data_IF_898015459331
#
_entry.id   IF_898015459331
#
_cell.length_a   1.000
_cell.length_b   1.000
_cell.length_c   1.000
_cell.angle_alpha   90.00
_cell.angle_beta   90.00
_cell.angle_gamma   90.00
#
_symmetry.space_group_name_H-M   'P 1'
#
loop_
_entity.id
_entity.type
_entity.pdbx_description
1 polymer ?
#
# COMPACT_ATOMS: atom_id res chain seq x y z
N UNK A 1 7.77 54.47 -26.25
CA UNK A 1 8.63 54.48 -25.51
C UNK A 1 9.80 53.54 -25.34
N UNK A 2 9.11 51.96 -25.49
CA UNK A 2 10.10 50.90 -25.26
C UNK A 2 10.48 50.37 -26.06
N UNK A 3 10.37 50.86 -27.47
CA UNK A 3 11.07 50.70 -28.73
C UNK A 3 12.58 51.24 -28.96
N UNK A 4 12.94 52.30 -28.07
CA UNK A 4 14.18 53.08 -28.33
C UNK A 4 15.23 52.40 -27.38
N UNK A 5 14.88 51.72 -26.30
CA UNK A 5 15.96 50.94 -25.69
C UNK A 5 16.30 50.05 -26.38
N UNK A 6 15.43 49.48 -26.76
CA UNK A 6 16.21 47.81 -27.73
C UNK A 6 17.36 48.00 -28.93
N UNK A 7 17.16 49.65 -29.16
CA UNK A 7 18.26 49.75 -30.41
C UNK A 7 19.68 50.45 -30.27
N UNK A 8 19.62 50.52 -28.19
CA UNK A 8 20.75 51.09 -28.30
C UNK A 8 21.70 49.51 -27.73
N UNK A 9 21.79 48.79 -27.76
CA UNK A 9 21.95 47.25 -27.35
C UNK A 9 22.40 46.32 -28.42
N UNK A 10 22.14 47.31 -29.54
CA UNK A 10 21.66 46.07 -30.95
C UNK A 10 23.37 46.04 -31.35
N UNK A 11 24.31 46.57 -30.99
CA UNK A 11 25.44 46.73 -31.69
C UNK A 11 26.62 46.02 -30.71
N UNK A 12 26.74 45.95 -29.71
CA UNK A 12 27.91 45.73 -28.38
C UNK A 12 28.01 44.13 -28.78
N UNK A 13 29.10 43.95 -29.60
CA UNK A 13 30.00 42.20 -29.86
C UNK A 13 29.78 41.58 -28.62
N UNK A 14 30.08 42.39 -26.86
CA UNK A 14 29.56 41.58 -25.82
C UNK A 14 28.53 40.87 -25.32
N UNK A 15 26.94 41.80 -25.76
CA UNK A 15 26.07 41.66 -25.41
C UNK A 15 25.23 40.11 -26.50
N UNK A 16 26.65 40.27 -27.46
CA UNK A 16 25.96 38.89 -28.79
C UNK A 16 26.31 37.65 -28.24
N UNK A 17 27.47 38.08 -27.36
CA UNK A 17 28.27 36.47 -26.71
C UNK A 17 27.65 36.27 -25.48
N UNK A 18 26.95 37.35 -24.46
CA UNK A 18 26.15 37.08 -23.65
C UNK A 18 25.01 36.26 -23.82
N UNK A 19 24.12 36.96 -24.87
CA UNK A 19 23.31 35.90 -25.29
C UNK A 19 23.46 34.87 -25.88
N UNK A 20 24.37 34.49 -26.31
CA UNK A 20 24.50 32.96 -26.36
C UNK A 20 25.10 32.29 -25.75
N UNK A 21 25.26 32.60 -24.57
CA UNK A 21 26.39 31.42 -22.87
C UNK A 21 24.71 31.28 -22.73
N UNK A 22 23.48 32.32 -22.23
CA UNK A 22 22.77 32.54 -21.85
C UNK A 22 21.39 31.48 -22.78
N UNK A 23 21.67 31.55 -23.59
CA UNK A 23 20.99 30.20 -24.31
C UNK A 23 21.20 28.91 -24.38
N UNK A 24 22.64 28.45 -24.45
CA UNK A 24 23.52 27.73 -24.50
C UNK A 24 23.10 26.74 -22.79
N UNK A 25 23.12 27.55 -22.06
CA UNK A 25 22.93 27.28 -20.38
C UNK A 25 21.38 26.88 -20.25
N UNK A 26 20.67 27.77 -20.79
CA UNK A 26 18.92 27.33 -20.57
C UNK A 26 19.07 26.24 -21.27
N UNK A 27 19.17 25.83 -22.31
CA UNK A 27 19.28 24.48 -23.32
C UNK A 27 20.02 23.55 -22.44
N UNK A 28 21.21 23.30 -21.95
CA UNK A 28 21.92 22.43 -21.03
C UNK A 28 20.98 22.25 -19.99
N UNK A 29 20.68 23.49 -18.94
CA UNK A 29 19.80 23.28 -17.93
C UNK A 29 18.51 22.50 -17.90
N UNK A 30 17.74 22.82 -18.96
CA UNK A 30 16.40 22.40 -19.34
C UNK A 30 16.99 20.58 -19.47
N UNK A 31 17.68 20.41 -20.78
CA UNK A 31 17.88 19.68 -21.22
C UNK A 31 18.49 18.39 -19.85
N UNK A 32 18.84 18.60 -19.03
CA UNK A 32 19.26 18.04 -17.64
C UNK A 32 18.16 17.64 -16.94
N UNK A 33 17.65 18.89 -16.36
CA UNK A 33 15.90 18.65 -15.82
C UNK A 33 15.17 17.87 -16.59
N UNK A 34 14.94 18.28 -18.00
CA UNK A 34 14.06 17.09 -18.41
C UNK A 34 14.61 15.76 -18.46
N UNK A 35 15.63 14.96 -18.88
CA UNK A 35 16.37 13.79 -18.94
C UNK A 35 16.36 13.34 -17.44
N UNK A 36 16.20 14.15 -16.20
CA UNK A 36 16.38 13.17 -15.22
C UNK A 36 14.83 13.41 -14.38
N UNK A 37 13.85 14.04 -15.00
CA UNK A 37 12.44 14.03 -14.76
C UNK A 37 11.63 12.48 -15.92
N UNK A 38 12.14 12.77 -16.95
CA UNK A 38 12.13 11.31 -17.73
C UNK A 38 12.40 10.16 -16.84
N UNK A 39 13.90 9.89 -16.54
CA UNK A 39 14.49 8.79 -15.75
C UNK A 39 14.15 8.70 -14.57
N UNK A 40 13.04 9.76 -13.87
CA UNK A 40 12.39 9.80 -12.78
C UNK A 40 11.07 8.53 -12.99
N UNK A 41 10.73 9.19 -14.02
CA UNK A 41 9.66 8.70 -14.82
C UNK A 41 9.13 7.31 -15.29
N UNK A 42 10.64 7.19 -16.07
CA UNK A 42 10.73 5.45 -16.20
C UNK A 42 11.34 4.61 -15.11
N UNK A 43 11.51 5.15 -13.97
CA UNK A 43 12.61 4.74 -12.71
C UNK A 43 10.84 3.98 -12.10
N UNK A 44 10.15 5.05 -12.50
CA UNK A 44 8.63 5.02 -11.30
C UNK A 44 7.58 3.74 -12.10
N UNK A 45 7.78 4.18 -13.76
CA UNK A 45 6.73 3.02 -14.35
C UNK A 45 7.85 1.40 -14.11
N UNK A 46 8.78 1.78 -14.14
CA UNK A 46 9.47 0.49 -13.94
C UNK A 46 9.35 -0.37 -12.09
N UNK A 47 8.75 0.25 -11.33
CA UNK A 47 8.70 -0.22 -9.90
C UNK A 47 6.68 -0.49 -10.10
N UNK A 48 6.53 -0.63 -10.51
CA UNK A 48 5.38 -1.07 -10.94
C UNK A 48 5.47 -2.77 -10.73
N UNK A 49 6.17 -3.61 -10.16
CA UNK A 49 6.59 -4.91 -9.86
C UNK A 49 5.01 -5.50 -10.37
N UNK A 50 4.40 -6.25 -10.56
CA UNK A 50 3.10 -7.45 -10.82
C UNK A 50 1.68 -6.10 -10.26
N UNK A 51 2.09 -4.75 -10.33
CA UNK A 51 1.49 -3.65 -9.96
C UNK A 51 1.06 -3.36 -8.39
N UNK A 52 2.01 -4.17 -8.04
CA UNK A 52 2.40 -3.69 -6.00
C UNK A 52 3.07 -2.34 -6.40
N UNK A 53 2.95 -1.64 -5.92
CA UNK A 53 3.67 0.06 -5.36
C UNK A 53 4.75 -0.93 -4.96
N UNK A 54 5.99 -0.73 -5.24
CA UNK A 54 7.53 -0.18 -4.90
C UNK A 54 7.91 0.71 -4.30
N UNK A 55 7.13 1.47 -3.09
CA UNK A 55 7.57 2.54 -2.07
C UNK A 55 8.91 2.10 -1.29
N UNK A 56 9.65 2.86 -1.48
CA UNK A 56 11.09 2.92 -0.32
C UNK A 56 10.96 4.29 0.56
N UNK A 57 9.43 4.82 0.66
CA UNK A 57 9.11 5.61 1.35
C UNK A 57 9.06 5.26 2.85
N UNK A 58 8.78 6.20 4.22
CA UNK A 58 8.94 5.94 5.19
C UNK A 58 7.41 5.86 5.25
N UNK A 59 6.98 4.62 6.14
CA UNK A 59 5.51 4.48 6.28
C UNK A 59 4.83 6.04 7.02
N UNK A 60 3.23 6.14 6.26
CA UNK A 60 2.73 7.01 6.76
C UNK A 60 2.38 7.62 8.40
N UNK A 61 2.06 8.27 9.17
CA UNK A 61 1.98 8.21 10.08
C UNK A 61 0.24 7.80 10.75
N UNK A 62 -0.54 7.68 9.91
CA UNK A 62 -1.55 7.27 10.22
C UNK A 62 -1.50 5.23 10.12
N UNK A 63 -0.08 4.70 8.96
CA UNK A 63 -0.22 3.29 8.66
C UNK A 63 0.38 2.83 10.22
N UNK A 64 1.38 3.93 11.11
CA UNK A 64 2.08 3.47 12.15
C UNK A 64 0.93 3.63 13.49
N UNK A 65 0.04 4.15 13.28
CA UNK A 65 -1.42 3.93 14.22
C UNK A 65 -2.09 3.08 13.96
N UNK A 66 -2.14 2.28 12.65
CA UNK A 66 -2.81 0.67 12.92
C UNK A 66 -1.88 -0.26 12.60
N UNK A 67 -0.78 -0.01 13.34
CA UNK A 67 0.19 -1.36 13.81
C UNK A 67 -0.40 -2.12 14.66
N UNK A 68 -1.32 -1.52 15.52
CA UNK A 68 -2.14 -2.51 16.65
C UNK A 68 -3.01 -3.35 15.95
N UNK A 69 -4.07 -2.81 15.11
CA UNK A 69 -4.89 -3.46 14.65
C UNK A 69 -4.33 -4.68 13.56
N UNK A 70 -3.13 -4.26 13.01
CA UNK A 70 -2.69 -5.63 12.24
C UNK A 70 -1.85 -6.96 13.32
N UNK A 71 -1.69 -6.47 14.70
CA UNK A 71 -1.17 -7.43 15.71
C UNK A 71 -2.35 -8.62 15.85
N UNK A 72 -3.75 -7.89 16.20
CA UNK A 72 -4.62 -8.35 16.52
C UNK A 72 -5.30 -9.22 15.19
N UNK A 73 -4.89 -9.05 13.84
CA UNK A 73 -5.69 -9.97 13.19
C UNK A 73 -4.91 -10.78 13.12
N UNK A 74 -3.08 -10.98 12.91
CA UNK A 74 -1.96 -11.71 12.74
C UNK A 74 -2.03 -12.75 14.32
N UNK A 75 -2.48 -12.47 15.24
CA UNK A 75 -2.82 -13.39 16.54
C UNK A 75 -3.84 -14.16 16.10
N UNK A 76 -5.45 -13.53 15.44
CA UNK A 76 -6.33 -14.59 15.17
C UNK A 76 -5.77 -15.59 14.31
N UNK A 77 -5.35 -15.20 13.09
CA UNK A 77 -4.69 -16.12 12.52
C UNK A 77 -3.94 -17.10 12.67
N UNK A 78 -2.81 -16.62 13.65
CA UNK A 78 -1.74 -17.75 14.55
C UNK A 78 -2.86 -18.49 15.52
N UNK A 79 -3.81 -18.36 15.89
CA UNK A 79 -4.73 -19.20 16.91
C UNK A 79 -5.63 -19.95 16.03
N UNK A 80 -6.40 -19.54 14.58
CA UNK A 80 -6.97 -20.23 13.71
C UNK A 80 -5.83 -21.43 12.85
N UNK A 81 -4.83 -21.02 12.91
CA UNK A 81 -3.70 -21.90 12.10
C UNK A 81 -3.45 -22.81 13.15
N UNK A 82 -3.08 -22.94 14.25
CA UNK A 82 -3.39 -23.47 15.81
C UNK A 82 -4.18 -24.64 15.62
N UNK A 83 -5.16 -24.07 15.54
CA UNK A 83 -6.62 -24.75 15.88
C UNK A 83 -6.89 -25.75 14.46
N UNK A 84 -6.52 -25.13 13.44
CA UNK A 84 -6.24 -26.00 11.64
C UNK A 84 -6.05 -27.40 11.94
N UNK A 85 -4.17 -26.96 12.80
CA UNK A 85 -3.48 -28.52 12.85
C UNK A 85 -3.72 -29.61 13.80
N UNK A 86 -4.68 -28.76 15.32
CA UNK A 86 -4.99 -29.61 15.78
C UNK A 86 -6.48 -30.54 15.88
N UNK A 87 -7.28 -29.73 15.29
CA UNK A 87 -8.70 -29.90 15.29
C UNK A 87 -9.03 -30.74 13.48
N UNK A 88 -8.46 -29.79 12.70
CA UNK A 88 -8.92 -30.84 11.09
C UNK A 88 -7.86 -31.45 10.92
N UNK A 89 -6.61 -31.32 11.46
CA UNK A 89 -5.50 -32.52 10.49
C UNK A 89 -5.07 -31.84 9.86
N UNK A 90 -5.24 -30.55 8.64
CA UNK A 90 -5.32 -30.00 8.03
C UNK A 90 -3.60 -29.86 7.59
N UNK A 91 -2.65 -30.54 7.64
CA UNK A 91 -1.40 -29.65 7.80
C UNK A 91 -0.86 -28.97 6.60
N UNK A 92 -1.26 -28.92 5.05
CA UNK A 92 -0.75 -28.53 4.08
C UNK A 92 -1.41 -27.43 4.17
N UNK A 93 -2.70 -26.69 4.48
CA UNK A 93 -3.82 -25.36 4.80
C UNK A 93 -2.78 -24.72 5.52
N UNK A 94 -2.93 -25.58 7.32
CA UNK A 94 -2.12 -25.14 7.98
C UNK A 94 -0.62 -24.69 7.91
N UNK A 95 0.18 -25.07 7.06
CA UNK A 95 1.68 -24.62 6.31
C UNK A 95 1.71 -22.75 5.56
N UNK A 96 0.62 -23.36 4.71
CA UNK A 96 0.06 -22.44 4.01
C UNK A 96 -0.13 -20.92 5.13
N UNK A 97 -1.14 -21.52 5.88
CA UNK A 97 -1.84 -20.02 6.71
C UNK A 97 -0.18 -19.92 7.94
N UNK A 98 0.49 -20.69 8.04
CA UNK A 98 2.03 -20.18 8.61
C UNK A 98 2.77 -19.05 8.11
N UNK A 99 2.71 -19.47 6.66
CA UNK A 99 3.91 -18.95 5.75
C UNK A 99 3.28 -17.40 5.78
N UNK A 100 1.67 -17.31 5.89
CA UNK A 100 1.29 -15.87 5.60
C UNK A 100 1.44 -15.20 7.43
N UNK A 101 1.48 -15.82 8.23
CA UNK A 101 0.99 -14.88 9.58
C UNK A 101 2.78 -14.67 9.81
N UNK A 102 3.60 -15.92 9.34
CA UNK A 102 4.94 -15.24 8.69
C UNK A 102 5.34 -13.98 8.15
N UNK A 103 4.85 -13.89 6.96
CA UNK A 103 4.64 -13.05 6.13
C UNK A 103 4.11 -11.43 6.63
N UNK A 104 3.33 -12.00 7.38
CA UNK A 104 2.69 -10.53 8.16
C UNK A 104 3.16 -10.20 9.34
N UNK A 105 3.82 -10.75 9.93
CA UNK A 105 4.84 -10.96 11.18
C UNK A 105 6.31 -9.76 10.62
N UNK A 106 6.64 -10.31 9.42
CA UNK A 106 7.49 -9.86 8.74
C UNK A 106 7.38 -8.25 8.29
N UNK A 107 6.41 -8.32 7.63
CA UNK A 107 6.14 -7.05 7.30
C UNK A 107 6.24 -6.13 8.49
N UNK A 108 5.18 -6.38 9.71
CA UNK A 108 5.44 -6.20 10.78
C UNK A 108 6.57 -5.14 11.29
N UNK A 109 7.73 -6.02 11.71
CA UNK A 109 9.06 -5.72 11.73
C UNK A 109 9.99 -4.32 10.96
N UNK A 110 9.21 -4.93 9.53
CA UNK A 110 10.09 -4.13 8.35
C UNK A 110 8.97 -2.69 8.22
N UNK A 111 8.89 -1.94 9.46
CA UNK A 111 7.54 -0.64 9.98
C UNK A 111 6.52 -0.57 8.77
N UNK A 112 6.20 -1.69 8.47
CA UNK A 112 4.52 -1.54 7.78
C UNK A 112 5.27 -1.01 6.33
N UNK A 113 6.28 -1.53 5.59
CA UNK A 113 6.21 -1.00 4.24
C UNK A 113 4.89 -1.43 3.10
N UNK A 114 4.84 -0.25 2.90
CA UNK A 114 3.43 -0.52 1.99
C UNK A 114 3.18 -2.01 1.25
N UNK A 115 4.66 -2.20 0.41
CA UNK A 115 5.04 -2.85 -1.00
C UNK A 115 4.93 -4.36 -0.01
N UNK A 116 5.16 -4.94 1.54
CA UNK A 116 5.26 -6.09 1.85
C UNK A 116 3.85 -6.11 2.40
N UNK A 117 2.91 -4.82 3.34
CA UNK A 117 1.54 -4.86 3.32
C UNK A 117 0.66 -5.14 2.24
N UNK A 118 0.92 -5.13 0.66
CA UNK A 118 0.24 -5.19 -0.26
C UNK A 118 0.32 -7.10 -1.03
N UNK A 119 1.75 -7.46 -0.55
CA UNK A 119 2.00 -8.66 -0.77
C UNK A 119 1.25 -9.88 -0.03
N UNK A 120 0.93 -9.22 1.62
CA UNK A 120 0.71 -9.92 2.15
C UNK A 120 -0.85 -10.15 2.22
N UNK A 121 -1.23 -8.81 2.22
CA UNK A 121 -3.21 -8.81 1.64
C UNK A 121 -3.35 -9.30 0.72
N UNK A 122 -2.51 -9.35 -0.43
CA UNK A 122 -2.88 -10.33 -1.79
C UNK A 122 -2.56 -11.90 -1.33
N UNK A 123 -1.96 -12.10 -0.74
CA UNK A 123 -1.60 -13.47 -0.48
C UNK A 123 -2.63 -14.28 0.46
N UNK A 124 -3.07 -13.44 1.39
CA UNK A 124 -4.32 -13.29 2.42
C UNK A 124 -5.60 -14.01 1.77
N UNK A 125 -5.44 -12.59 0.17
CA UNK A 125 -6.71 -13.04 -0.42
C UNK A 125 -6.69 -14.43 -1.22
N UNK A 126 -5.81 -14.32 -1.87
CA UNK A 126 -6.00 -16.00 -2.77
C UNK A 126 -5.93 -17.38 -1.80
N UNK A 127 -5.05 -17.20 -0.55
CA UNK A 127 -5.45 -18.32 0.18
C UNK A 127 -7.17 -18.40 0.88
N UNK A 128 -7.59 -17.08 1.29
CA UNK A 128 -8.99 -17.31 1.35
C UNK A 128 -9.94 -17.67 0.38
N UNK A 129 -9.54 -17.05 -0.77
CA UNK A 129 -10.41 -17.83 -1.38
C UNK A 129 -10.23 -19.57 -2.28
N UNK A 130 -9.35 -20.20 -1.78
CA UNK A 130 -8.70 -21.43 -1.95
C UNK A 130 -9.32 -22.22 -0.40
N UNK A 131 -9.03 -21.57 0.56
CA UNK A 131 -9.74 -21.79 1.89
C UNK A 131 -11.25 -22.27 1.68
N UNK A 132 -12.14 -20.75 1.05
CA UNK A 132 -13.83 -21.01 0.71
C UNK A 132 -14.10 -22.40 -0.58
N UNK A 133 -13.14 -22.50 -1.19
CA UNK A 133 -13.28 -23.66 -1.73
C UNK A 133 -13.40 -25.01 -1.21
N UNK A 134 -11.86 -25.05 -0.81
CA UNK A 134 -11.90 -25.86 0.13
C UNK A 134 -12.98 -26.57 1.13
N UNK A 135 -13.19 -25.69 1.63
CA UNK A 135 -14.75 -25.93 2.48
C UNK A 135 -16.14 -25.71 1.62
N UNK A 136 -16.13 -25.20 1.01
CA UNK A 136 -17.35 -25.34 -0.11
C UNK A 136 -17.75 -26.94 -0.74
N UNK A 137 -16.31 -27.49 -1.36
CA UNK A 137 -16.64 -28.78 -1.92
C UNK A 137 -16.92 -29.56 -1.09
N UNK A 138 -16.81 -30.15 0.17
CA UNK A 138 -17.45 -30.94 0.51
C UNK A 138 -18.48 -30.97 1.43
N UNK A 139 -18.61 -29.98 1.45
CA UNK A 139 -20.35 -29.61 1.85
C UNK A 139 -21.45 -29.60 0.59
N UNK A 140 -20.96 -29.77 -0.74
CA UNK A 140 -21.67 -29.74 -1.50
C UNK A 140 -21.66 -31.21 -2.29
N UNK A 141 -21.04 -31.93 -1.79
CA UNK A 141 -20.66 -33.62 -1.65
C UNK A 141 -21.46 -34.27 -0.60
N UNK A 142 -21.82 -33.35 0.32
CA UNK A 142 -22.66 -33.76 1.82
C UNK A 142 -21.20 -35.25 2.51
N UNK A 143 -19.98 -35.01 2.33
CA UNK A 143 -19.33 -35.79 3.00
C UNK A 143 -19.02 -35.09 4.37
N UNK A 144 -19.14 -34.47 4.72
CA UNK A 144 -19.37 -33.73 5.81
C UNK A 144 -19.99 -34.05 7.37
N UNK A 145 -19.67 -34.67 7.86
CA UNK A 145 -20.18 -34.74 9.49
C UNK A 145 -20.28 -34.05 9.88
N UNK A 146 -21.07 -33.48 10.28
CA UNK A 146 -22.00 -32.46 11.43
C UNK A 146 -21.42 -32.05 12.61
N UNK A 147 -19.67 -32.21 12.66
CA UNK A 147 -19.27 -31.69 13.88
C UNK A 147 -19.68 -30.33 13.62
N UNK A 148 -20.19 -29.58 14.37
CA UNK A 148 -20.27 -27.90 14.47
C UNK A 148 -18.87 -27.15 14.58
N UNK A 149 -18.19 -27.65 15.88
CA UNK A 149 -16.86 -27.24 15.96
C UNK A 149 -15.56 -26.95 14.51
N UNK A 150 -15.97 -27.88 14.16
CA UNK A 150 -15.13 -28.38 12.27
C UNK A 150 -15.78 -27.05 11.74
N UNK A 151 -16.96 -27.12 11.24
CA UNK A 151 -17.74 -25.97 10.21
C UNK A 151 -17.49 -24.57 10.87
N UNK A 152 -17.53 -24.30 12.17
CA UNK A 152 -17.11 -22.99 13.09
C UNK A 152 -15.59 -22.62 12.20
N UNK A 153 -14.67 -23.29 12.79
CA UNK A 153 -12.77 -23.11 12.29
C UNK A 153 -13.35 -23.06 11.07
N UNK A 154 -13.42 -24.18 10.33
CA UNK A 154 -13.36 -24.20 8.76
C UNK A 154 -13.76 -22.68 7.96
N UNK A 155 -14.87 -21.96 8.31
CA UNK A 155 -15.91 -20.44 8.40
C UNK A 155 -14.90 -19.40 8.93
N UNK A 156 -13.99 -19.52 10.29
CA UNK A 156 -13.42 -18.50 11.04
C UNK A 156 -12.24 -18.45 9.81
N UNK A 157 -11.80 -19.65 9.23
CA UNK A 157 -9.89 -19.50 8.54
C UNK A 157 -10.28 -18.29 7.54
N UNK A 158 -10.97 -18.55 6.48
CA UNK A 158 -11.49 -17.46 5.10
C UNK A 158 -11.89 -16.60 6.01
N UNK A 159 -12.57 -15.65 6.55
CA UNK A 159 -12.77 -15.09 7.17
C UNK A 159 -11.68 -13.94 7.50
N UNK A 160 -11.13 -14.48 8.52
CA UNK A 160 -9.88 -13.84 9.23
C UNK A 160 -8.71 -13.26 7.70
N UNK A 161 -8.31 -14.43 6.30
CA UNK A 161 -7.56 -13.81 5.93
C UNK A 161 -8.49 -13.15 4.96
N UNK A 162 -9.92 -12.78 4.57
CA UNK A 162 -10.34 -11.99 4.07
C UNK A 162 -10.00 -10.66 4.85
N UNK A 163 -10.25 -10.55 5.72
CA UNK A 163 -10.27 -9.54 7.06
C UNK A 163 -8.42 -9.17 6.88
N UNK A 164 -7.99 -9.63 6.78
CA UNK A 164 -6.10 -9.48 6.43
C UNK A 164 -6.09 -8.82 5.03
N UNK A 165 -6.85 -9.03 4.24
CA UNK A 165 -6.50 -8.69 2.55
C UNK A 165 -7.46 -7.29 2.48
N UNK A 166 -8.47 -7.38 3.15
CA UNK A 166 -9.34 -6.07 3.32
C UNK A 166 -8.59 -4.86 4.07
N UNK A 167 -7.92 -5.51 4.94
CA UNK A 167 -6.92 -4.47 6.32
C UNK A 167 -5.75 -3.68 5.21
N UNK A 168 -4.85 -5.11 4.28
CA UNK A 168 -4.25 -4.73 3.38
C UNK A 168 -4.64 -3.28 2.96
N UNK A 169 -5.58 -3.42 2.16
CA UNK A 169 -6.21 -2.82 0.79
C UNK A 169 -6.52 -1.43 1.43
N UNK A 170 -6.87 -1.51 2.78
CA UNK A 170 -7.29 0.09 3.36
C UNK A 170 -6.18 0.50 3.85
N UNK A 171 -4.80 -0.02 3.89
CA UNK A 171 -3.64 0.50 4.37
C UNK A 171 -3.22 0.99 3.01
N UNK A 172 -3.57 0.44 1.49
CA UNK A 172 -2.88 0.97 0.53
C UNK A 172 -4.02 1.96 -0.20
N UNK A 173 -4.88 2.21 -0.10
CA UNK A 173 -5.87 3.13 0.05
C UNK A 173 -5.43 4.65 0.65
N UNK A 174 -5.33 4.54 1.73
CA UNK A 174 -4.77 6.03 2.36
C UNK A 174 -3.12 6.02 2.42
N UNK A 175 -2.37 5.43 1.27
CA UNK A 175 -1.16 5.55 0.82
C UNK A 175 -0.85 6.48 -0.61
N UNK A 176 -2.01 5.14 -0.75
CA UNK A 176 -2.41 5.74 -2.36
C UNK A 176 -3.02 7.82 -2.45
N UNK A 177 -3.79 7.80 -1.26
CA UNK A 177 -4.13 9.19 -1.22
C UNK A 177 -3.41 9.91 -0.88
N UNK A 178 -2.54 10.25 0.21
CA UNK A 178 -1.47 10.77 0.12
C UNK A 178 -0.68 11.08 -0.87
N UNK A 179 0.12 10.34 -1.50
CA UNK A 179 0.71 9.95 -2.95
C UNK A 179 -0.02 10.82 -4.13
N UNK A 180 -1.35 11.61 -3.94
CA UNK A 180 -1.87 12.05 -5.22
C UNK A 180 -2.27 10.76 -6.29
N UNK A 181 -2.26 9.18 -6.06
CA UNK A 181 -2.72 8.60 -6.96
C UNK A 181 -4.35 8.29 -7.13
N UNK A 182 -4.72 8.42 -8.27
CA UNK A 182 -6.11 8.17 -8.30
C UNK A 182 -6.16 6.70 -8.17
N UNK A 183 -7.25 6.20 -6.69
CA UNK A 183 -7.80 4.95 -6.74
C UNK A 183 -9.49 5.67 -6.52
N UNK A 184 -10.31 4.38 -6.72
CA UNK A 184 -11.19 4.00 -6.42
C UNK A 184 -11.67 4.53 -5.38
N UNK A 185 -12.74 4.85 -5.07
CA UNK A 185 -13.46 5.98 -3.99
C UNK A 185 -14.44 5.10 -2.68
N UNK A 186 -13.73 3.72 -2.69
CA UNK A 186 -14.22 2.11 -2.09
C UNK A 186 -12.77 1.58 -1.34
N UNK A 187 -13.18 2.25 -0.44
CA UNK A 187 -13.05 1.30 1.50
C UNK A 187 -13.57 1.08 2.11
N UNK A 188 -13.71 -0.60 1.83
CA UNK A 188 -14.83 -0.77 2.95
C UNK A 188 -14.92 -1.03 4.42
N UNK A 189 -13.19 -0.86 5.23
CA UNK A 189 -12.53 -0.67 6.31
C UNK A 189 -12.73 0.93 6.90
N UNK A 190 -12.72 1.66 6.16
CA UNK A 190 -12.05 3.36 6.37
C UNK A 190 -13.36 3.44 7.56
N UNK A 191 -14.50 3.31 7.13
CA UNK A 191 -15.59 4.12 8.72
C UNK A 191 -15.21 3.14 10.19
N UNK A 192 -15.27 1.66 9.78
CA UNK A 192 -14.98 0.98 10.78
C UNK A 192 -13.72 1.63 11.94
N UNK A 193 -12.10 1.69 10.98
CA UNK A 193 -11.06 1.87 11.70
C UNK A 193 -11.16 3.41 12.14
N UNK A 194 -12.24 4.18 11.47
CA UNK A 194 -11.90 5.98 12.11
C UNK A 194 -12.79 6.00 13.10
N UNK A 195 -14.02 5.02 13.14
CA UNK A 195 -15.05 4.86 14.23
C UNK A 195 -14.52 4.66 15.04
N UNK A 196 -13.55 3.37 15.34
CA UNK A 196 -13.06 2.47 16.36
C UNK A 196 -11.42 3.09 17.01
N UNK A 197 -10.95 3.98 16.28
CA UNK A 197 -9.72 4.72 16.59
C UNK A 197 -9.37 5.25 17.67
N UNK A 198 -9.54 4.88 18.66
CA UNK A 198 -9.01 5.66 20.22
C UNK A 198 -8.26 6.90 20.20
N UNK A 199 -7.16 6.67 19.09
CA UNK A 199 -6.10 8.14 19.22
C UNK A 199 -6.86 9.55 17.87
N UNK A 200 -8.18 8.80 17.27
CA UNK A 200 -8.58 10.19 17.21
C UNK A 200 -9.60 11.24 17.85
N UNK A 201 -10.13 10.47 18.87
CA UNK A 201 -10.37 11.27 19.93
C UNK A 201 -9.43 12.92 20.48
N UNK A 202 -8.27 12.80 20.15
CA UNK A 202 -7.45 13.31 20.50
C UNK A 202 -7.48 14.65 19.35
N UNK A 203 -8.20 15.93 19.64
CA UNK A 203 -8.20 16.36 18.26
C UNK A 203 -7.21 17.04 17.59
N UNK A 204 -7.48 16.84 16.56
CA UNK A 204 -6.17 16.95 15.48
C UNK A 204 -5.98 18.32 15.16
N UNK A 205 -4.52 18.60 15.61
CA UNK A 205 -4.34 20.18 15.60
C UNK A 205 -5.05 20.38 14.09
N UNK A 206 -5.40 21.61 14.01
CA UNK A 206 -6.19 22.26 12.80
C UNK A 206 -5.21 21.89 11.47
N UNK A 207 -5.37 21.57 10.71
CA UNK A 207 -4.90 21.38 8.74
C UNK A 207 -4.48 22.96 8.76
N UNK A 208 -3.95 23.85 9.42
CA UNK A 208 -3.67 25.49 8.97
C UNK A 208 -2.37 25.16 8.62
N UNK A 209 -1.94 25.43 7.46
CA UNK A 209 -0.84 25.57 6.82
C UNK A 209 -0.12 24.87 6.07
N UNK A 210 -0.30 23.69 5.75
CA UNK A 210 0.26 22.87 5.15
C UNK A 210 0.79 23.39 3.14
N UNK A 211 0.39 24.97 3.23
CA UNK A 211 -0.17 24.89 1.77
C UNK A 211 0.76 26.19 1.53
N UNK A 212 1.76 26.60 1.98
CA UNK A 212 2.41 27.84 1.93
C UNK A 212 4.08 27.44 1.35
N UNK A 213 4.22 26.57 1.13
CA UNK A 213 5.81 25.95 0.61
C UNK A 213 6.15 25.95 -0.33
#
# INVERSE_FOLDING_TARGET
MMNDLGRAFAGSPAAAAMADDLSKKITQEGGKAISNAIAQEIAQERLHLFGIPVDAGPPTPYMMRMRHWMHVILITQAVLCFLRFGVLWDFLGGFWMLLLVGLGWYTWHQEMNITYVSAWGLACLVNGLFDILAAVLPLLFGLLSLQFLKILILGCIPISELFGAAFAWHLYHDFAVNDHMSVPDYDPLGKLFNELDPEETKPFAPKEERGKR
#
